data_IF_652028971241
#
_entry.id   IF_652028971241
#
_cell.length_a   1.000
_cell.length_b   1.000
_cell.length_c   1.000
_cell.angle_alpha   90.00
_cell.angle_beta   90.00
_cell.angle_gamma   90.00
#
_symmetry.space_group_name_H-M   'P 1'
#
loop_
_entity.id
_entity.type
_entity.pdbx_description
1 polymer ?
#
# COMPACT_ATOMS: atom_id res chain seq x y z
N UNK A 1 6.69 4.84 4.23
CA UNK A 1 6.49 5.69 4.94
C UNK A 1 5.33 6.65 3.90
N UNK A 2 5.22 6.65 2.68
CA UNK A 2 4.18 7.56 1.65
C UNK A 2 2.62 6.85 2.51
N UNK A 3 2.26 5.71 2.63
CA UNK A 3 1.12 5.64 3.49
C UNK A 3 0.81 6.24 4.74
N UNK A 4 1.61 6.56 5.38
CA UNK A 4 1.23 6.93 6.75
C UNK A 4 1.55 8.58 6.46
N UNK A 5 2.19 9.04 5.65
CA UNK A 5 2.13 10.37 5.26
C UNK A 5 0.58 11.05 4.75
N UNK A 6 0.31 10.01 3.62
CA UNK A 6 -1.08 9.91 3.43
C UNK A 6 -2.35 9.90 4.12
N UNK A 7 -1.77 9.45 4.98
CA UNK A 7 -3.11 8.79 6.08
C UNK A 7 -2.98 10.25 7.33
N UNK A 8 -1.77 10.65 7.32
CA UNK A 8 -1.55 11.89 8.41
C UNK A 8 -2.14 13.46 7.51
N UNK A 9 -2.09 13.53 6.10
CA UNK A 9 -2.08 14.58 5.19
C UNK A 9 -3.46 14.13 5.36
N UNK A 10 -4.48 12.83 4.95
CA UNK A 10 -5.85 13.11 4.88
C UNK A 10 -6.67 13.61 6.50
N UNK A 11 -5.94 13.04 7.54
CA UNK A 11 -6.87 13.84 8.78
C UNK A 11 -6.25 15.42 8.80
N UNK A 12 -5.20 16.13 8.15
CA UNK A 12 -4.93 16.89 8.29
C UNK A 12 -5.21 17.85 7.05
N UNK A 13 -5.70 17.45 6.21
CA UNK A 13 -6.76 18.24 5.15
C UNK A 13 -8.26 17.75 5.54
N UNK A 14 -8.96 17.01 6.26
CA UNK A 14 -9.92 16.97 6.81
C UNK A 14 -10.30 17.70 8.45
N UNK A 15 -9.24 18.39 8.33
CA UNK A 15 -9.58 18.54 10.17
C UNK A 15 -8.76 20.50 9.45
N UNK A 16 -8.33 20.65 8.41
CA UNK A 16 -7.95 22.06 7.81
C UNK A 16 -9.43 22.71 7.20
N UNK A 17 -9.40 24.19 7.08
CA UNK A 17 -10.41 25.07 6.50
C UNK A 17 -10.80 24.91 5.12
N UNK A 18 -9.41 24.31 4.48
CA UNK A 18 -9.48 24.30 3.01
C UNK A 18 -10.92 24.08 2.22
N UNK A 19 -11.01 24.80 0.63
CA UNK A 19 -12.09 24.25 0.01
C UNK A 19 -12.24 22.84 -0.49
N UNK A 20 -13.26 22.39 -0.24
CA UNK A 20 -13.22 20.66 -0.20
C UNK A 20 -12.80 20.28 -1.75
N UNK A 21 -13.02 21.31 -2.25
CA UNK A 21 -12.03 20.71 -3.82
C UNK A 21 -10.37 20.76 -3.61
N UNK A 22 -9.48 21.59 -2.83
CA UNK A 22 -8.50 21.22 -3.02
C UNK A 22 -7.83 20.16 -1.91
N UNK A 23 -8.64 19.79 -1.14
CA UNK A 23 -8.82 18.22 -0.14
C UNK A 23 -8.81 17.89 -0.55
N UNK A 24 -9.80 17.31 -1.46
CA UNK A 24 -10.04 16.04 -2.19
C UNK A 24 -9.08 16.23 -3.51
N UNK A 25 -8.18 16.97 -3.94
CA UNK A 25 -7.27 16.95 -5.15
C UNK A 25 -6.18 16.61 -4.46
N UNK A 26 -5.91 16.99 -2.97
CA UNK A 26 -4.50 16.69 -2.43
C UNK A 26 -4.48 14.72 -2.00
N UNK A 27 -5.64 14.56 -1.75
CA UNK A 27 -6.22 13.14 -1.52
C UNK A 27 -5.98 12.55 -2.67
N UNK A 28 -6.78 12.67 -3.66
CA UNK A 28 -7.42 11.74 -5.10
C UNK A 28 -5.63 11.67 -5.69
N UNK A 29 -4.55 12.84 -5.39
CA UNK A 29 -3.25 12.66 -6.24
C UNK A 29 -2.73 11.69 -5.27
N UNK A 30 -2.51 11.61 -4.08
CA UNK A 30 -2.03 10.99 -3.26
C UNK A 30 -1.92 9.55 -3.30
N UNK A 31 -3.48 9.24 -3.12
CA UNK A 31 -4.25 7.48 -3.95
C UNK A 31 -3.48 7.27 -5.12
N UNK A 32 -3.99 8.30 -6.03
CA UNK A 32 -3.64 7.69 -7.45
C UNK A 32 -1.56 7.22 -7.49
N UNK A 33 -1.31 8.21 -6.97
CA UNK A 33 0.59 7.99 -6.49
C UNK A 33 0.96 6.41 -6.35
N UNK A 34 -0.13 5.82 -5.25
CA UNK A 34 0.24 4.95 -4.34
C UNK A 34 -0.29 3.76 -5.48
N UNK A 35 -1.64 3.90 -6.61
CA UNK A 35 -2.36 3.60 -7.35
C UNK A 35 -1.07 2.98 -8.45
N UNK A 36 -0.21 3.68 -8.54
CA UNK A 36 0.43 3.75 -9.76
C UNK A 36 2.02 2.90 -9.18
N UNK A 37 2.26 3.09 -8.10
CA UNK A 37 3.34 2.57 -7.58
C UNK A 37 3.20 0.89 -7.38
N UNK A 38 1.92 0.43 -6.87
CA UNK A 38 1.26 -0.84 -6.60
C UNK A 38 1.19 -1.56 -7.81
N UNK A 39 0.92 -0.97 -9.03
CA UNK A 39 1.08 -1.44 -10.34
C UNK A 39 2.21 -1.74 -11.24
N UNK A 40 3.44 -0.97 -10.56
CA UNK A 40 4.79 -0.74 -10.94
C UNK A 40 5.31 -1.78 -10.11
N UNK A 41 5.22 -2.18 -8.77
CA UNK A 41 5.56 -3.61 -8.24
C UNK A 41 4.79 -4.83 -8.43
N UNK A 42 3.41 -4.69 -8.83
CA UNK A 42 2.91 -5.93 -9.17
C UNK A 42 3.62 -6.30 -10.59
N UNK A 43 3.92 -5.61 -11.35
CA UNK A 43 4.51 -5.43 -12.96
C UNK A 43 5.75 -5.91 -13.00
N UNK A 44 6.53 -5.83 -11.86
CA UNK A 44 8.28 -5.87 -11.36
C UNK A 44 8.34 -7.71 -10.80
N UNK A 45 6.76 -8.19 -10.03
CA UNK A 45 6.42 -9.38 -9.30
C UNK A 45 6.72 -10.53 -10.40
N UNK A 46 5.48 -9.66 -11.27
CA UNK A 46 5.18 -10.86 -12.10
C UNK A 46 6.25 -10.90 -12.80
N UNK A 47 7.18 -9.64 -13.71
CA UNK A 47 8.54 -10.35 -14.41
C UNK A 47 9.66 -11.51 -13.80
N UNK A 48 9.52 -10.60 -12.38
CA UNK A 48 10.62 -11.94 -11.44
C UNK A 48 10.24 -13.19 -11.39
N UNK A 49 8.68 -13.31 -11.29
CA UNK A 49 8.13 -15.31 -11.03
C UNK A 49 8.60 -15.46 -12.47
N UNK A 50 8.22 -15.02 -13.80
CA UNK A 50 8.11 -15.79 -14.49
C UNK A 50 10.08 -15.91 -14.93
N UNK A 51 10.99 -15.37 -14.25
CA UNK A 51 12.47 -15.21 -15.03
C UNK A 51 13.06 -16.45 -14.00
N UNK A 52 12.97 -16.51 -12.28
CA UNK A 52 12.99 -17.42 -11.29
C UNK A 52 12.40 -18.04 -10.84
N UNK A 53 12.30 -19.57 -10.93
CA UNK A 53 11.48 -20.73 -10.24
C UNK A 53 11.68 -20.87 -8.87
N UNK A 54 12.53 -20.53 -8.11
CA UNK A 54 12.97 -20.66 -6.65
C UNK A 54 11.71 -19.03 -6.07
N UNK A 55 11.75 -18.18 -6.89
CA UNK A 55 11.03 -17.11 -5.82
C UNK A 55 9.97 -16.96 -6.41
N UNK A 56 9.48 -17.75 -7.67
CA UNK A 56 8.16 -17.63 -8.34
C UNK A 56 6.81 -17.53 -6.93
N UNK A 57 6.74 -18.16 -6.14
CA UNK A 57 5.86 -18.26 -5.09
C UNK A 57 5.64 -17.10 -4.12
N UNK A 58 6.84 -16.66 -4.02
CA UNK A 58 7.00 -14.77 -3.35
C UNK A 58 6.91 -14.11 -4.30
N UNK A 59 7.32 -14.11 -5.48
CA UNK A 59 7.12 -13.32 -6.78
C UNK A 59 5.59 -12.84 -6.94
N UNK A 60 4.72 -14.30 -7.06
CA UNK A 60 2.89 -13.88 -6.72
C UNK A 60 2.74 -13.69 -5.68
N UNK A 61 2.49 -13.97 -4.70
CA UNK A 61 2.49 -13.04 -3.00
C UNK A 61 2.55 -11.98 -3.29
N UNK A 62 3.70 -11.63 -3.53
CA UNK A 62 3.77 -9.73 -3.95
C UNK A 62 3.01 -9.03 -4.99
N UNK A 63 2.96 -9.87 -5.82
CA UNK A 63 2.16 -9.49 -7.18
C UNK A 63 0.45 -9.34 -6.59
N UNK A 64 0.36 -10.29 -5.65
CA UNK A 64 -1.23 -10.69 -5.27
C UNK A 64 -1.61 -9.33 -4.52
N UNK A 65 -0.62 -9.08 -3.08
CA UNK A 65 -0.57 -7.98 -2.26
C UNK A 65 -0.44 -6.57 -2.75
N UNK A 66 0.08 -6.70 -4.05
CA UNK A 66 0.25 -5.02 -4.50
C UNK A 66 -1.15 -4.81 -5.62
N UNK A 67 -1.79 -6.40 -5.70
CA UNK A 67 -3.35 -5.76 -6.17
C UNK A 67 -4.06 -5.67 -5.34
N UNK A 68 -4.06 -6.26 -4.50
CA UNK A 68 -5.08 -6.15 -3.35
C UNK A 68 -4.84 -4.68 -3.03
N UNK A 69 -3.71 -3.99 -2.83
CA UNK A 69 -3.55 -2.43 -2.61
C UNK A 69 -4.22 -1.57 -3.58
N UNK A 70 -4.30 -1.79 -4.82
CA UNK A 70 -4.55 -1.25 -5.37
C UNK A 70 -6.07 -1.28 -5.53
N UNK A 71 -6.89 -2.26 -4.95
CA UNK A 71 -8.53 -2.40 -5.13
C UNK A 71 -8.57 -0.83 -3.77
N UNK A 72 -7.90 -1.40 -2.67
CA UNK A 72 -7.96 -0.91 -1.60
C UNK A 72 -7.90 0.78 -1.69
N UNK A 73 -6.82 1.25 -2.79
CA UNK A 73 -6.95 2.63 -3.30
C UNK A 73 -8.20 2.96 -3.83
N UNK A 74 -8.84 2.09 -4.52
CA UNK A 74 -10.22 2.25 -5.36
C UNK A 74 -11.29 2.60 -4.36
N UNK A 75 -11.22 1.78 -3.00
CA UNK A 75 -12.05 2.02 -2.19
C UNK A 75 -11.75 3.00 -1.37
N UNK A 76 -10.68 3.52 -1.33
CA UNK A 76 -10.32 4.85 -0.34
C UNK A 76 -10.95 6.02 -1.17
N UNK A 77 -10.36 6.26 -2.14
CA UNK A 77 -11.36 7.12 -3.68
C UNK A 77 -13.04 7.53 -3.21
N UNK A 78 -13.21 6.08 -3.39
CA UNK A 78 -15.08 5.62 -3.50
C UNK A 78 -15.31 6.31 -1.96
N UNK A 79 -14.98 6.11 -0.74
CA UNK A 79 -15.21 6.33 0.69
C UNK A 79 -14.96 8.19 1.01
N UNK A 80 -13.59 8.53 0.27
CA UNK A 80 -13.44 9.83 0.38
C UNK A 80 -13.99 10.83 -0.06
N UNK A 81 -14.67 10.39 -2.05
CA UNK A 81 -15.93 11.53 -2.52
C UNK A 81 -17.35 10.77 -1.96
N UNK A 82 -17.84 10.15 -1.31
CA UNK A 82 -18.80 9.97 -0.64
C UNK A 82 -19.30 11.03 0.36
N UNK A 83 -18.32 10.34 1.48
CA UNK A 83 -18.05 11.20 2.84
C UNK A 83 -17.78 12.66 2.24
N UNK A 84 -17.39 13.11 1.24
CA UNK A 84 -16.70 14.22 0.71
C UNK A 84 -18.98 15.17 0.06
N UNK A 85 -19.28 14.03 0.10
CA UNK A 85 -20.74 14.85 -0.84
C UNK A 85 -22.01 14.93 0.47
N UNK A 86 -21.49 14.04 1.43
CA UNK A 86 -22.50 14.51 2.97
C UNK A 86 -22.06 15.44 3.59
N UNK A 87 -20.93 16.22 3.09
CA UNK A 87 -20.55 17.78 4.06
C UNK A 87 -21.81 18.77 3.54
N UNK A 88 -22.49 18.88 4.50
CA UNK A 88 -23.06 20.37 4.70
C UNK A 88 -22.63 21.54 4.74
N UNK A 89 -22.47 22.66 4.50
CA UNK A 89 -21.72 23.85 4.99
C UNK A 89 -23.65 24.77 5.43
N UNK A 90 -23.51 24.75 6.91
CA UNK A 90 -24.60 26.01 6.83
C UNK A 90 -23.60 27.06 7.90
N UNK A 91 -24.14 28.25 7.46
CA UNK A 91 -22.83 29.22 7.87
C UNK A 91 -21.82 29.67 7.48
N UNK A 92 -21.37 29.38 6.53
CA UNK A 92 -19.82 28.68 6.57
C UNK A 92 -19.17 27.61 7.88
N UNK A 93 -19.88 27.40 8.71
CA UNK A 93 -19.58 26.12 9.35
C UNK A 93 -19.62 25.04 8.85
N UNK A 94 -18.67 23.91 9.25
CA UNK A 94 -18.99 22.46 8.22
C UNK A 94 -19.84 21.82 9.16
N UNK A 95 -21.11 21.65 8.90
CA UNK A 95 -21.75 20.73 10.00
C UNK A 95 -21.98 19.51 9.23
N UNK A 96 -21.23 18.54 9.88
CA UNK A 96 -21.11 17.28 9.95
C UNK A 96 -22.04 16.47 10.65
N UNK A 97 -22.99 15.76 10.23
CA UNK A 97 -24.24 14.67 10.71
C UNK A 97 -22.91 13.97 11.74
N UNK A 98 -23.28 13.87 13.02
CA UNK A 98 -21.95 12.57 13.88
C UNK A 98 -22.03 11.22 13.14
N UNK A 99 -23.38 10.54 13.00
CA UNK A 99 -23.21 9.61 12.12
C UNK A 99 -22.68 9.61 10.61
N UNK A 100 -22.89 10.59 9.70
CA UNK A 100 -22.08 10.54 8.70
C UNK A 100 -20.02 10.59 9.40
N UNK A 101 -20.17 11.24 10.02
CA UNK A 101 -18.81 11.49 10.49
C UNK A 101 -18.08 9.75 11.04
N UNK A 102 -18.79 8.49 11.78
CA UNK A 102 -18.45 7.43 11.64
C UNK A 102 -18.51 6.82 10.38
N UNK A 103 -19.35 6.66 9.88
CA UNK A 103 -20.29 5.90 8.67
C UNK A 103 -19.02 5.66 7.57
N UNK A 104 -18.80 7.39 7.28
CA UNK A 104 -17.56 7.49 6.54
C UNK A 104 -15.87 7.64 6.60
N UNK A 105 -15.54 7.76 7.90
CA UNK A 105 -14.24 7.69 8.52
C UNK A 105 -13.66 6.41 9.06
N UNK A 106 -14.71 5.32 9.28
CA UNK A 106 -14.37 4.13 10.06
C UNK A 106 -14.33 3.65 8.69
N UNK A 107 -14.43 3.29 7.70
CA UNK A 107 -14.33 2.50 6.46
C UNK A 107 -12.93 2.86 5.49
N UNK A 108 -12.84 4.73 6.08
CA UNK A 108 -11.11 4.78 5.21
C UNK A 108 -10.25 4.44 6.44
N UNK A 109 -10.46 4.29 7.80
CA UNK A 109 -9.55 4.27 8.99
C UNK A 109 -8.94 2.79 8.50
N UNK A 110 -10.17 1.64 8.60
CA UNK A 110 -9.70 0.88 7.98
C UNK A 110 -9.23 0.17 6.63
N UNK A 111 -9.73 0.68 5.33
CA UNK A 111 -8.93 0.46 4.20
C UNK A 111 -7.35 0.86 4.50
N UNK A 112 -6.87 2.10 5.00
CA UNK A 112 -5.81 2.53 5.38
C UNK A 112 -5.24 1.88 6.04
N UNK A 113 -5.57 1.03 7.36
CA UNK A 113 -4.82 0.23 7.77
C UNK A 113 -4.67 -0.96 7.07
N UNK A 114 -5.62 -1.59 6.19
CA UNK A 114 -5.02 -2.97 5.49
C UNK A 114 -3.98 -2.29 4.78
N UNK A 115 -4.14 -1.25 4.14
CA UNK A 115 -3.44 -1.22 2.91
C UNK A 115 -1.81 -0.72 3.53
N UNK A 116 -1.56 -0.25 5.33
CA UNK A 116 -0.29 -0.48 5.45
C UNK A 116 -0.10 -1.88 5.91
N UNK A 117 -0.45 -2.91 5.93
CA UNK A 117 -0.26 -3.97 6.47
C UNK A 117 0.16 -4.72 5.22
N UNK A 118 -0.60 -4.80 4.62
CA UNK A 118 -0.46 -5.05 2.73
C UNK A 118 1.10 -4.31 2.52
N UNK A 119 1.33 -3.66 2.61
CA UNK A 119 2.73 -2.89 2.68
C UNK A 119 3.62 -3.59 3.45
N UNK A 120 3.79 -3.76 4.96
CA UNK A 120 4.57 -4.10 5.81
C UNK A 120 4.42 -5.56 5.35
N UNK A 121 3.52 -6.48 5.31
CA UNK A 121 3.53 -7.90 4.72
C UNK A 121 4.69 -8.10 2.87
N UNK A 122 4.18 -7.51 2.03
CA UNK A 122 5.46 -6.91 0.79
C UNK A 122 7.06 -6.90 1.39
N UNK A 123 7.16 -5.74 2.33
CA UNK A 123 7.96 -5.71 2.33
C UNK A 123 8.95 -7.27 3.45
N UNK A 124 8.05 -7.39 4.29
CA UNK A 124 8.76 -8.59 5.14
C UNK A 124 9.09 -9.74 4.01
N UNK A 125 8.37 -9.71 2.68
CA UNK A 125 8.14 -10.94 2.01
C UNK A 125 9.08 -10.75 1.12
N UNK A 126 9.47 -9.39 0.73
CA UNK A 126 11.02 -8.60 0.04
C UNK A 126 12.21 -9.47 1.02
N UNK A 127 12.38 -8.88 2.23
CA UNK A 127 13.57 -9.22 3.15
C UNK A 127 13.64 -10.35 3.09
N UNK A 128 12.65 -11.01 3.33
CA UNK A 128 12.59 -12.57 3.37
C UNK A 128 13.46 -13.60 1.95
N UNK A 129 12.83 -12.87 1.29
CA UNK A 129 13.64 -13.46 -0.65
C UNK A 129 15.09 -12.81 -0.54
N UNK A 130 15.73 -11.64 -0.06
CA UNK A 130 16.54 -11.11 -0.08
C UNK A 130 17.77 -11.86 1.11
N UNK A 131 17.33 -12.11 1.57
CA UNK A 131 18.17 -13.13 3.17
C UNK A 131 18.22 -14.51 2.57
N UNK A 132 17.53 -15.03 1.93
CA UNK A 132 17.58 -16.10 1.38
C UNK A 132 18.30 -16.51 0.45
N UNK A 133 18.56 -15.40 -1.13
CA UNK A 133 19.27 -15.14 -1.80
C UNK A 133 20.92 -15.14 -1.04
N UNK A 134 20.58 -13.74 -0.24
CA UNK A 134 22.30 -13.68 0.45
C UNK A 134 23.05 -15.06 1.08
N UNK A 135 22.14 -15.77 1.58
CA UNK A 135 22.73 -17.03 2.16
C UNK A 135 23.23 -18.10 1.18
N UNK A 136 22.37 -18.54 0.21
CA UNK A 136 22.42 -19.17 -1.27
C UNK A 136 24.16 -18.86 -1.58
N UNK A 137 24.46 -17.67 -1.52
CA UNK A 137 26.24 -17.13 -2.22
C UNK A 137 26.89 -17.48 -1.27
N UNK A 138 26.63 -17.32 -0.29
CA UNK A 138 27.73 -17.26 1.07
C UNK A 138 27.86 -18.52 0.64
N UNK A 139 27.10 -19.73 0.69
CA UNK A 139 27.54 -21.62 0.61
C UNK A 139 28.45 -21.91 -0.65
N UNK A 140 29.40 -21.69 -1.36
CA UNK A 140 30.17 -22.42 -2.86
C UNK A 140 31.18 -22.85 -1.80
N UNK A 141 31.44 -22.67 -0.50
CA UNK A 141 33.17 -23.05 -0.23
C UNK A 141 33.29 -24.58 0.41
N UNK A 142 31.95 -25.11 0.50
CA UNK A 142 31.95 -26.29 1.59
C UNK A 142 32.07 -27.93 0.27
N UNK A 143 32.14 -27.53 -0.63
CA UNK A 143 32.05 -28.46 -1.52
C UNK A 143 33.67 -29.10 -1.77
N UNK A 144 34.21 -28.34 -2.08
CA UNK A 144 35.96 -29.15 -2.47
C UNK A 144 36.46 -29.48 -1.94
N UNK A 145 36.44 -29.94 -0.59
CA UNK A 145 37.45 -30.19 0.20
C UNK A 145 37.21 -32.23 0.62
N UNK A 146 36.39 -32.35 -0.23
CA UNK A 146 36.16 -33.83 -0.48
C UNK A 146 37.26 -34.90 -1.10
N UNK A 147 37.40 -33.85 -2.33
CA UNK A 147 38.57 -34.70 -3.48
C UNK A 147 39.84 -35.08 -3.10
N UNK A 148 40.66 -34.67 -2.00
CA UNK A 148 42.08 -35.15 -1.69
C UNK A 148 42.65 -36.00 -0.96
N UNK A 149 41.33 -36.88 -0.53
CA UNK A 149 41.47 -38.10 -0.16
C UNK A 149 40.84 -39.42 -0.68
N UNK A 150 41.52 -39.64 -1.88
CA UNK A 150 41.41 -41.19 -2.38
C UNK A 150 42.71 -41.15 -3.49
#
# INVERSE_FOLDING_TARGET
>A
MLCLCAFAGDIALRLSSLPIRESLAAHTVCTLGVAVLSIAVAAISVVLALRSRTMRVVSWTIALLAGLSFSAQTAKLYFAYDGHHELTFVDHVLTTPHQALVYFNVPLILTYTADILIWLAALALSMLSTRGHTNRIRSPHRRFTDYSSR
#
